data_IF_728068649019
#
_entry.id   IF_728068649019
#
_cell.length_a   1.000
_cell.length_b   1.000
_cell.length_c   1.000
_cell.angle_alpha   90.00
_cell.angle_beta   90.00
_cell.angle_gamma   90.00
#
_symmetry.space_group_name_H-M   'P 1'
#
loop_
_entity.id
_entity.type
_entity.pdbx_description
1 polymer ?
#
# COMPACT_ATOMS: atom_id res chain seq x y z
N UNK A 1 20.75 3.55 -3.47
CA UNK A 1 19.62 3.13 -3.47
C UNK A 1 18.85 4.20 -4.07
N UNK A 2 17.80 4.43 -4.83
CA UNK A 2 16.30 4.87 -5.12
C UNK A 2 15.00 4.24 -4.45
N UNK A 3 14.36 4.82 -4.18
CA UNK A 3 13.11 4.90 -3.10
C UNK A 3 12.23 3.65 -4.37
N UNK A 4 11.68 2.78 -3.75
CA UNK A 4 10.36 1.89 -3.99
C UNK A 4 9.54 2.59 -5.13
N UNK A 5 9.51 3.60 -4.25
CA UNK A 5 8.46 4.49 -5.34
C UNK A 5 9.00 4.93 -6.47
N UNK A 6 10.26 5.46 -6.68
CA UNK A 6 10.96 5.83 -8.15
C UNK A 6 11.32 4.73 -9.17
N UNK A 7 11.96 3.46 -8.44
CA UNK A 7 12.19 2.54 -9.22
C UNK A 7 11.21 1.51 -9.92
N UNK A 8 9.69 1.50 -8.86
CA UNK A 8 8.72 0.17 -9.75
C UNK A 8 7.53 1.02 -9.25
N UNK A 9 7.59 2.50 -9.09
CA UNK A 9 5.65 2.80 -9.16
C UNK A 9 5.77 4.07 -9.98
N UNK A 10 6.98 4.73 -10.32
CA UNK A 10 7.42 5.86 -11.36
C UNK A 10 8.20 5.71 -12.14
N UNK A 11 8.63 4.59 -12.94
CA UNK A 11 9.13 4.08 -14.29
C UNK A 11 7.70 3.55 -15.10
N UNK A 12 8.15 3.16 -16.36
CA UNK A 12 6.77 3.33 -17.39
C UNK A 12 5.56 2.36 -16.96
N UNK A 13 5.49 2.02 -15.65
CA UNK A 13 4.88 1.28 -15.58
C UNK A 13 3.16 1.76 -15.05
N UNK A 14 2.08 1.01 -15.62
CA UNK A 14 0.38 1.04 -15.01
C UNK A 14 0.23 1.69 -14.05
N UNK A 15 0.98 1.56 -12.95
CA UNK A 15 0.57 2.39 -11.63
C UNK A 15 -0.30 1.56 -10.96
N UNK A 16 -1.22 1.74 -10.14
CA UNK A 16 -2.38 1.14 -9.42
C UNK A 16 -3.70 1.14 -10.15
N UNK A 17 -4.31 0.20 -9.73
CA UNK A 17 -5.51 -0.26 -10.12
C UNK A 17 -6.32 0.44 -9.48
N UNK A 18 -6.39 0.25 -8.06
CA UNK A 18 -7.27 0.38 -7.04
C UNK A 18 -7.07 2.21 -6.83
N UNK A 19 -6.10 2.83 -7.55
CA UNK A 19 -6.55 4.24 -7.49
C UNK A 19 -6.53 5.29 -8.77
N UNK A 20 -7.94 6.09 -9.30
CA UNK A 20 -8.30 6.80 -10.66
C UNK A 20 -8.01 8.07 -10.17
N UNK A 21 -7.38 8.50 -11.00
CA UNK A 21 -6.51 10.18 -11.49
C UNK A 21 -7.82 11.36 -11.70
N UNK A 22 -8.09 10.30 -13.26
CA UNK A 22 -9.67 11.81 -13.50
C UNK A 22 -10.32 10.69 -14.14
N UNK A 23 -11.67 11.15 -14.46
CA UNK A 23 -12.85 10.35 -15.32
C UNK A 23 -12.53 10.51 -16.75
N UNK A 24 -11.90 9.67 -17.35
CA UNK A 24 -10.99 10.00 -19.04
C UNK A 24 -11.13 8.09 -19.33
N UNK A 25 -11.60 8.42 -20.85
CA UNK A 25 -11.23 6.72 -21.63
C UNK A 25 -9.49 6.42 -21.14
N UNK A 26 -8.98 7.27 -20.96
CA UNK A 26 -7.67 6.52 -21.11
C UNK A 26 -6.93 6.26 -20.09
N UNK A 27 -7.57 6.88 -18.64
CA UNK A 27 -7.73 6.12 -17.65
C UNK A 27 -8.27 5.13 -16.93
N UNK A 28 -9.29 4.62 -17.54
CA UNK A 28 -10.28 3.51 -17.48
C UNK A 28 -9.35 2.21 -18.20
N UNK A 29 -8.91 2.43 -19.15
CA UNK A 29 -8.01 1.95 -20.26
C UNK A 29 -6.70 1.68 -19.26
N UNK A 30 -6.24 2.27 -18.62
CA UNK A 30 -4.75 2.66 -17.62
C UNK A 30 -5.21 1.32 -16.76
N UNK A 31 -6.48 1.46 -16.20
CA UNK A 31 -7.05 1.29 -14.71
C UNK A 31 -7.08 -0.86 -15.72
N UNK A 32 -7.97 -0.61 -16.44
CA UNK A 32 -7.96 -2.14 -17.18
C UNK A 32 -6.87 -2.59 -17.14
N UNK A 33 -5.43 -2.00 -18.12
CA UNK A 33 -4.37 -2.94 -17.93
C UNK A 33 -4.00 -3.27 -16.76
N UNK A 34 -3.99 -2.16 -15.90
CA UNK A 34 -2.86 -2.67 -14.53
C UNK A 34 -4.24 -3.26 -13.45
N UNK A 35 -5.25 -3.56 -13.77
CA UNK A 35 -5.87 -4.50 -13.10
C UNK A 35 -5.29 -6.61 -13.73
N UNK A 36 -5.44 -6.43 -14.95
CA UNK A 36 -5.32 -7.35 -15.25
C UNK A 36 -3.43 -8.09 -15.27
N UNK A 37 -2.75 -7.21 -15.40
CA UNK A 37 -1.02 -7.32 -14.66
C UNK A 37 -1.26 -7.55 -13.60
N UNK A 38 -1.53 -6.99 -12.62
CA UNK A 38 -1.48 -7.00 -11.08
C UNK A 38 -2.40 -9.13 -10.53
N UNK A 39 -3.39 -8.65 -11.14
CA UNK A 39 -3.92 -10.40 -11.97
C UNK A 39 -3.05 -11.41 -11.92
N UNK A 40 -2.72 -11.40 -13.03
CA UNK A 40 -1.96 -11.95 -14.00
C UNK A 40 -0.50 -12.11 -12.53
N UNK A 41 0.03 -11.44 -12.05
CA UNK A 41 0.94 -11.47 -11.31
C UNK A 41 0.77 -12.20 -9.78
N UNK A 42 -0.40 -11.96 -9.40
CA UNK A 42 -1.18 -12.48 -8.22
C UNK A 42 -1.26 -14.15 -8.51
N UNK A 43 -1.78 -14.43 -9.51
CA UNK A 43 -2.12 -15.72 -10.16
C UNK A 43 -0.63 -16.70 -9.94
N UNK A 44 0.22 -15.86 -10.89
CA UNK A 44 1.67 -16.83 -10.97
C UNK A 44 2.36 -17.04 -9.67
N UNK A 45 2.03 -16.48 -8.66
CA UNK A 45 2.86 -16.43 -7.20
C UNK A 45 1.65 -17.55 -6.71
N UNK A 46 -0.04 -17.94 -6.67
CA UNK A 46 -0.81 -18.56 -6.04
C UNK A 46 -0.19 -19.75 -6.65
N UNK A 47 -0.25 -20.23 -8.15
CA UNK A 47 0.69 -21.44 -8.80
C UNK A 47 1.65 -21.47 -8.28
N UNK A 48 2.61 -20.94 -7.80
CA UNK A 48 3.66 -21.15 -6.79
C UNK A 48 5.02 -21.08 -8.45
N UNK A 49 4.42 -20.49 -9.41
CA UNK A 49 5.52 -20.32 -10.80
C UNK A 49 6.13 -19.30 -10.64
N UNK A 50 6.00 -18.10 -9.60
CA UNK A 50 7.08 -17.37 -8.96
C UNK A 50 7.09 -16.63 -7.95
N UNK A 51 7.99 -16.54 -6.88
CA UNK A 51 7.70 -16.02 -5.57
C UNK A 51 7.30 -14.22 -5.76
N UNK A 52 6.59 -14.08 -4.43
CA UNK A 52 6.00 -12.85 -4.46
C UNK A 52 7.28 -11.66 -4.83
N UNK A 53 8.37 -11.62 -4.26
CA UNK A 53 9.47 -10.37 -4.26
C UNK A 53 9.48 -10.46 -6.01
N UNK A 54 9.80 -11.65 -6.81
CA UNK A 54 10.25 -11.19 -7.87
C UNK A 54 8.80 -10.82 -8.57
N UNK A 55 7.61 -11.76 -8.54
CA UNK A 55 6.46 -11.10 -9.35
C UNK A 55 5.86 -9.62 -8.96
N UNK A 56 6.41 -8.71 -7.77
CA UNK A 56 6.09 -7.72 -7.64
C UNK A 56 7.72 -6.78 -8.05
N UNK A 57 8.76 -7.33 -8.23
CA UNK A 57 9.56 -6.35 -8.95
C UNK A 57 10.04 -6.26 -10.30
N UNK A 58 9.13 -7.44 -11.18
CA UNK A 58 9.36 -7.21 -12.47
C UNK A 58 8.19 -6.84 -13.06
N UNK A 59 6.60 -7.07 -12.25
CA UNK A 59 5.52 -6.30 -12.26
C UNK A 59 5.35 -5.25 -13.37
N UNK A 60 4.53 -4.76 -14.07
CA UNK A 60 4.34 -3.16 -14.69
C UNK A 60 3.32 -2.69 -14.08
N UNK A 61 2.74 -3.04 -12.78
CA UNK A 61 1.91 -2.62 -12.05
C UNK A 61 1.40 -2.89 -10.30
N UNK A 62 1.00 -2.14 -9.66
CA UNK A 62 1.47 -2.18 -8.25
C UNK A 62 0.51 -1.87 -7.13
N UNK A 63 -0.42 -2.52 -6.47
CA UNK A 63 -1.42 -1.85 -5.65
C UNK A 63 -0.46 -1.91 -4.33
N UNK A 64 -0.70 -1.18 -3.24
CA UNK A 64 -0.32 -1.22 -1.90
C UNK A 64 0.40 -2.51 -1.29
N UNK A 65 -0.43 -3.59 -1.11
CA UNK A 65 0.37 -5.04 -1.30
C UNK A 65 1.94 -5.63 -1.66
N UNK A 66 1.78 -5.07 -3.07
CA UNK A 66 2.93 -5.12 -3.81
C UNK A 66 4.40 -4.24 -4.05
N UNK A 67 3.57 -3.02 -3.40
CA UNK A 67 4.76 -1.64 -3.31
C UNK A 67 4.73 -2.14 -1.64
N UNK A 68 4.43 -2.15 -0.86
CA UNK A 68 4.91 -2.99 0.44
C UNK A 68 5.18 -4.21 0.63
N UNK A 69 5.41 -4.92 -0.03
CA UNK A 69 6.10 -5.91 -0.58
C UNK A 69 7.55 -5.81 -0.35
N UNK A 70 7.84 -5.02 -1.67
CA UNK A 70 8.90 -4.52 -2.45
C UNK A 70 9.61 -3.80 -0.82
N UNK A 71 8.84 -2.81 0.12
CA UNK A 71 9.56 -1.48 0.81
C UNK A 71 9.61 -2.57 1.95
N UNK A 72 9.01 -4.12 2.13
CA UNK A 72 9.61 -4.94 2.92
C UNK A 72 11.15 -5.33 2.46
N UNK A 73 11.42 -6.34 1.25
CA UNK A 73 12.23 -6.62 1.00
C UNK A 73 13.27 -5.53 1.01
N UNK A 74 13.50 -4.75 0.59
CA UNK A 74 14.24 -3.81 0.48
C UNK A 74 15.11 -3.35 2.03
N UNK A 75 14.16 -3.03 2.82
CA UNK A 75 14.09 -2.72 4.48
C UNK A 75 15.29 -4.08 5.03
N UNK A 76 14.92 -5.08 4.75
CA UNK A 76 15.47 -6.36 5.27
C UNK A 76 16.71 -6.69 4.54
N UNK A 77 17.08 -6.35 2.77
CA UNK A 77 17.82 -7.00 2.29
C UNK A 77 19.00 -5.71 2.48
N UNK A 78 18.84 -4.05 2.00
CA UNK A 78 19.71 -3.17 1.83
C UNK A 78 20.00 -2.51 3.25
N UNK A 79 18.83 -2.58 4.06
CA UNK A 79 19.33 -2.08 5.14
C UNK A 79 19.25 -2.80 6.37
N UNK A 80 19.27 -3.81 6.81
CA UNK A 80 19.34 -4.93 7.49
C UNK A 80 18.44 -5.09 8.80
N UNK A 81 17.02 -4.20 8.26
CA UNK A 81 15.92 -4.03 9.37
C UNK A 81 14.98 -4.95 9.36
N UNK A 82 14.55 -5.32 10.90
CA UNK A 82 13.43 -6.22 11.29
C UNK A 82 12.51 -5.13 10.45
N UNK A 83 11.67 -5.75 8.88
CA UNK A 83 10.42 -4.76 8.90
C UNK A 83 9.33 -6.12 8.01
N UNK A 84 7.96 -5.84 8.56
CA UNK A 84 7.33 -6.74 7.99
C UNK A 84 5.65 -5.78 7.31
N UNK A 85 5.29 -6.63 7.02
CA UNK A 85 3.99 -6.20 6.51
C UNK A 85 3.04 -5.73 7.35
N UNK A 86 2.19 -4.75 7.51
CA UNK A 86 0.85 -4.83 8.13
C UNK A 86 0.02 -4.56 7.55
N UNK A 87 -1.17 -5.30 7.49
CA UNK A 87 -2.48 -5.03 6.88
C UNK A 87 -3.46 -4.29 7.95
N UNK A 88 -4.24 -3.02 7.49
CA UNK A 88 -5.03 -2.45 7.86
C UNK A 88 -6.05 -2.49 7.25
N UNK A 89 -7.35 -3.31 7.88
CA UNK A 89 -8.35 -3.99 7.76
C UNK A 89 -7.61 -5.13 6.70
N UNK A 90 -9.12 -5.05 6.00
CA UNK A 90 -8.84 -5.83 4.00
C UNK A 90 -8.26 -5.21 3.18
N UNK A 91 -8.20 -3.83 3.23
CA UNK A 91 -7.92 -2.53 2.21
C UNK A 91 -6.67 -2.00 1.61
N UNK A 92 -5.69 -1.85 2.87
CA UNK A 92 -4.65 -1.49 2.81
C UNK A 92 -3.03 -1.70 3.45
N UNK A 93 -2.20 -2.19 2.73
CA UNK A 93 -1.00 -2.57 2.83
C UNK A 93 -0.09 -1.36 3.21
N UNK A 94 1.04 -1.47 4.44
CA UNK A 94 2.17 -0.81 4.58
C UNK A 94 3.46 -1.65 4.98
N UNK A 95 4.50 -1.33 4.64
CA UNK A 95 6.04 -2.12 5.59
C UNK A 95 6.27 -0.71 6.71
N UNK A 96 6.00 -2.46 7.77
CA UNK A 96 6.87 -1.64 9.05
C UNK A 96 8.16 -1.46 9.96
N UNK A 97 8.33 -0.94 10.16
CA UNK A 97 9.98 -1.20 10.95
C UNK A 97 9.98 -1.05 12.32
N UNK A 98 10.69 -2.21 13.32
CA UNK A 98 10.26 -1.86 14.78
C UNK A 98 10.17 -2.81 15.32
N UNK A 99 9.65 -2.75 16.40
CA UNK A 99 9.30 -4.19 17.80
C UNK A 99 7.49 -4.44 17.26
N UNK A 100 7.31 -5.46 16.51
CA UNK A 100 6.23 -6.54 16.65
C UNK A 100 6.16 -7.78 17.70
N UNK A 101 5.12 -7.50 17.84
CA UNK A 101 4.55 -8.82 19.17
C UNK A 101 4.49 -9.96 18.44
N UNK A 102 5.17 -10.75 18.68
CA UNK A 102 5.29 -12.25 18.48
C UNK A 102 3.63 -12.72 17.84
N UNK A 103 2.65 -12.10 18.91
CA UNK A 103 1.39 -12.62 17.63
C UNK A 103 0.84 -12.03 16.37
N UNK A 104 1.04 -10.90 16.23
CA UNK A 104 1.78 -9.77 14.91
C UNK A 104 0.41 -9.08 15.33
N UNK A 105 -0.18 -8.99 15.97
CA UNK A 105 -1.67 -7.95 16.27
C UNK A 105 -1.05 -7.14 17.08
N UNK A 106 -1.51 -5.72 16.36
CA UNK A 106 -1.22 -4.10 16.68
C UNK A 106 -2.88 -3.39 17.15
N UNK A 107 -2.60 -2.98 18.02
CA UNK A 107 -3.79 -2.24 18.74
C UNK A 107 -3.93 -1.32 17.02
N UNK A 108 -5.62 -1.28 17.19
CA UNK A 108 -5.96 -0.27 15.89
C UNK A 108 -5.83 1.14 16.15
N UNK A 109 -5.88 1.41 16.44
CA UNK A 109 -5.02 2.77 16.98
C UNK A 109 -3.68 2.91 16.81
N UNK A 110 -2.56 3.64 16.01
CA UNK A 110 -1.86 3.56 15.69
C UNK A 110 -0.88 4.53 16.49
N UNK A 111 -1.67 5.09 17.00
CA UNK A 111 -1.27 6.16 18.47
C UNK A 111 -0.51 5.74 19.81
N UNK A 112 -1.40 4.23 19.79
CA UNK A 112 -0.94 3.65 20.84
C UNK A 112 0.27 2.38 20.13
N UNK A 113 0.53 2.58 19.33
CA UNK A 113 1.61 2.03 19.30
C UNK A 113 3.11 1.94 19.76
N UNK A 114 3.46 1.38 20.27
CA UNK A 114 5.18 1.64 20.33
C UNK A 114 5.75 2.65 19.76
N UNK A 115 6.57 3.75 20.20
CA UNK A 115 7.31 5.12 19.42
C UNK A 115 8.44 4.54 18.78
N UNK A 116 8.78 3.20 18.59
CA UNK A 116 10.04 2.83 17.62
C UNK A 116 9.37 2.74 16.45
N UNK A 117 8.20 2.13 16.34
CA UNK A 117 7.83 1.52 15.12
C UNK A 117 7.62 2.91 13.91
N UNK A 118 7.98 2.52 12.84
CA UNK A 118 8.36 3.37 11.62
C UNK A 118 7.42 2.40 10.64
N UNK A 119 6.12 3.61 9.79
CA UNK A 119 5.81 3.13 8.85
C UNK A 119 6.39 3.89 7.32
N UNK A 120 6.85 3.13 6.46
CA UNK A 120 6.80 2.92 5.30
C UNK A 120 5.60 2.95 4.15
N UNK A 121 4.66 3.65 3.64
CA UNK A 121 3.89 3.60 2.62
C UNK A 121 4.27 4.04 1.22
N UNK A 122 4.90 3.48 0.20
CA UNK A 122 5.22 3.19 -0.94
C UNK A 122 4.03 4.27 -1.49
N UNK A 123 2.54 3.67 -1.40
CA UNK A 123 1.97 3.63 -2.14
C UNK A 123 0.89 4.82 -2.21
N UNK A 124 0.83 5.69 -0.45
CA UNK A 124 0.54 7.10 -0.19
C UNK A 124 2.18 7.83 -0.80
N UNK A 125 3.35 6.99 -0.44
CA UNK A 125 4.61 8.17 -0.46
C UNK A 125 4.85 8.60 1.13
N UNK A 126 4.74 7.77 2.26
CA UNK A 126 4.83 8.45 3.38
C UNK A 126 5.71 7.58 4.17
N UNK A 127 6.54 8.14 4.56
CA UNK A 127 7.28 7.32 5.73
C UNK A 127 7.80 8.12 7.19
N UNK A 128 6.97 7.74 8.08
CA UNK A 128 6.68 8.65 9.50
C UNK A 128 6.82 7.63 10.66
N UNK A 129 6.73 7.90 11.87
CA UNK A 129 6.60 7.17 13.04
C UNK A 129 5.30 6.71 12.83
N UNK A 130 4.98 5.46 13.56
CA UNK A 130 3.03 4.56 13.21
C UNK A 130 2.21 5.81 13.96
N UNK A 131 2.63 5.93 15.36
CA UNK A 131 1.33 7.06 16.03
C UNK A 131 1.47 8.40 14.80
N UNK A 132 2.24 9.07 14.06
CA UNK A 132 2.68 9.93 13.05
C UNK A 132 1.22 9.59 11.79
N UNK A 133 1.15 8.22 11.81
CA UNK A 133 1.02 7.89 10.30
C UNK A 133 -0.83 8.20 9.81
N UNK A 134 -1.70 7.98 10.72
CA UNK A 134 -3.29 8.68 10.79
C UNK A 134 -3.29 10.12 10.70
N UNK A 135 -2.49 11.24 10.67
CA UNK A 135 -2.92 12.88 10.82
C UNK A 135 -2.25 12.51 9.18
N UNK A 136 -0.90 11.88 8.51
CA UNK A 136 -0.19 12.20 7.72
C UNK A 136 -1.14 11.64 6.44
N UNK A 137 -1.71 10.29 6.48
CA UNK A 137 -2.46 9.94 5.63
C UNK A 137 -3.73 10.33 5.58
N UNK A 138 -4.64 11.33 6.33
CA UNK A 138 -5.78 12.48 6.45
C UNK A 138 -5.23 12.86 5.77
N UNK A 139 -3.67 13.90 5.72
CA UNK A 139 -3.41 14.96 5.03
C UNK A 139 -3.37 14.94 3.27
N UNK A 140 -2.75 13.20 3.31
CA UNK A 140 -2.88 12.59 1.35
C UNK A 140 -4.02 12.37 1.17
N UNK A 141 -4.58 11.61 1.71
CA UNK A 141 -6.43 11.60 1.22
C UNK A 141 -7.06 12.89 0.72
N UNK A 142 -6.95 14.10 1.52
CA UNK A 142 -7.39 15.42 1.29
C UNK A 142 -6.58 16.15 0.13
N UNK A 143 -5.50 15.63 -0.19
CA UNK A 143 -4.67 16.50 -1.42
C UNK A 143 -5.35 15.48 -2.54
N UNK A 144 -5.85 14.05 -2.21
CA UNK A 144 -5.78 13.39 -3.54
C UNK A 144 -7.23 13.73 -3.92
N UNK A 145 -8.25 14.18 -3.12
CA UNK A 145 -9.34 14.07 -2.94
C UNK A 145 -9.32 15.77 -3.91
N UNK A 146 -8.88 16.40 -3.23
CA UNK A 146 -8.65 18.26 -3.90
C UNK A 146 -8.57 18.14 -5.39
N UNK A 147 -8.24 16.84 -5.42
CA UNK A 147 -7.16 16.50 -7.32
C UNK A 147 -8.55 15.81 -8.08
N UNK A 148 -9.68 15.36 -7.54
CA UNK A 148 -10.40 14.79 -8.50
C UNK A 148 -9.83 13.39 -8.49
N UNK A 149 -9.37 12.58 -7.58
CA UNK A 149 -9.06 11.41 -7.82
C UNK A 149 -10.07 10.49 -7.21
N UNK A 150 -9.73 8.77 -6.88
CA UNK A 150 -10.65 7.97 -6.50
C UNK A 150 -9.76 6.88 -6.03
N UNK A 151 -10.35 6.26 -4.65
CA UNK A 151 -9.83 4.99 -4.53
C UNK A 151 -11.00 3.78 -4.18
N UNK A 152 -9.93 2.69 -4.72
CA UNK A 152 -11.25 1.69 -4.67
C UNK A 152 -11.03 1.18 -3.52
N UNK A 153 -12.46 0.92 -3.28
CA UNK A 153 -12.86 0.10 -1.97
C UNK A 153 -13.49 -1.17 -2.25
N UNK A 154 -13.19 -2.59 -1.52
CA UNK A 154 -14.28 -3.77 -1.89
C UNK A 154 -15.43 -3.51 -1.32
N UNK A 155 -16.39 -4.30 -2.22
CA UNK A 155 -17.98 -4.01 -2.23
C UNK A 155 -18.55 -2.35 -2.90
N UNK A 156 -17.59 -1.60 -2.31
CA UNK A 156 -18.19 -0.18 -2.91
C UNK A 156 -17.66 0.76 -4.13
N UNK A 157 -16.71 -0.09 -4.72
CA UNK A 157 -15.92 0.53 -6.04
C UNK A 157 -15.12 1.47 -6.18
N UNK A 158 -15.16 2.61 -6.42
CA UNK A 158 -14.72 3.85 -6.85
C UNK A 158 -14.90 5.32 -5.36
N UNK A 159 -14.46 5.68 -4.71
CA UNK A 159 -15.37 6.21 -3.58
C UNK A 159 -13.79 7.71 -3.69
N UNK A 160 -14.23 8.13 -3.02
CA UNK A 160 -14.03 9.19 -2.25
C UNK A 160 -12.66 9.06 -1.65
N UNK A 161 -11.69 9.39 -1.49
CA UNK A 161 -10.51 9.11 -0.37
C UNK A 161 -11.06 10.11 1.11
N UNK A 162 -11.98 11.04 0.98
CA UNK A 162 -11.81 11.15 2.36
C UNK A 162 -13.37 11.06 2.97
N UNK A 163 -14.23 9.69 2.32
CA UNK A 163 -15.47 9.38 2.52
C UNK A 163 -15.20 8.56 4.37
N UNK A 164 -15.95 8.36 4.84
CA UNK A 164 -15.90 8.20 6.21
C UNK A 164 -15.99 6.66 6.00
N UNK A 165 -16.06 5.80 5.27
CA UNK A 165 -16.24 4.31 4.82
C UNK A 165 -14.57 4.27 4.53
N UNK A 166 -13.95 5.00 3.87
CA UNK A 166 -12.50 4.63 3.31
C UNK A 166 -11.63 5.03 4.16
N UNK A 167 -12.04 5.70 4.97
CA UNK A 167 -11.25 6.57 6.18
C UNK A 167 -11.05 5.42 7.79
N UNK A 168 -12.35 4.92 8.10
CA UNK A 168 -12.65 4.14 8.94
C UNK A 168 -11.99 2.74 8.41
N UNK A 169 -12.07 1.92 7.31
CA UNK A 169 -11.70 1.18 7.01
C UNK A 169 -9.88 0.86 7.40
N UNK A 170 -9.57 1.52 7.08
CA UNK A 170 -7.73 1.83 6.81
C UNK A 170 -7.17 2.57 8.28
N UNK A 171 -8.37 3.21 8.79
CA UNK A 171 -7.35 3.98 10.11
C UNK A 171 -7.97 3.09 11.47
N UNK A 172 -9.61 2.66 11.48
CA UNK A 172 -9.94 1.95 11.95
C UNK A 172 -9.81 0.36 12.54
N UNK A 173 -9.86 -0.32 11.23
CA UNK A 173 -9.66 -1.49 11.15
C UNK A 173 -8.41 -1.79 11.79
N UNK A 174 -9.01 -3.37 12.10
CA UNK A 174 -7.96 -4.30 12.57
C UNK A 174 -6.55 -4.00 12.71
N UNK A 175 -5.21 -4.38 12.89
CA UNK A 175 -3.65 -4.41 12.07
C UNK A 175 -3.26 -5.27 12.73
N UNK A 176 -2.89 -6.30 11.23
CA UNK A 176 -2.21 -7.31 11.66
C UNK A 176 -0.79 -7.30 10.75
N UNK A 177 0.38 -7.54 11.71
CA UNK A 177 1.61 -7.57 11.33
C UNK A 177 2.22 -8.88 10.85
N UNK A 178 3.26 -9.75 9.74
CA UNK A 178 3.18 -10.45 9.21
C UNK A 178 4.60 -10.67 8.91
#
# INVERSE_FOLDING_TARGET
MLSVRAQHYKAPNLKSSNKKRKDSFEEVARIHKANSEIRSMRKQVDDREEDVVSSATYGKAHNCGELATLAVYYLQQDRNLVAHLALSGEEHNVAIVGPVPDAGTLPSDMTDWDADIYVCDPWCNIACRANDYPAKFKEKMEKWDSAGKQVWLSGSGFVSQTSDEWMSTVLGGEKRAT
#
